data_IF_158415149496
#
_entry.id   IF_158415149496
#
_cell.length_a   1.000
_cell.length_b   1.000
_cell.length_c   1.000
_cell.angle_alpha   90.00
_cell.angle_beta   90.00
_cell.angle_gamma   90.00
#
_symmetry.space_group_name_H-M   'P 1'
#
loop_
_entity.id
_entity.type
_entity.pdbx_description
1 polymer ?
#
# COMPACT_ATOMS: atom_id res chain seq x y z
N UNK A 1 -9.58 27.61 4.97
CA UNK A 1 -10.36 26.76 4.69
C UNK A 1 -9.99 25.10 5.28
N UNK A 2 -10.46 24.38 5.94
CA UNK A 2 -10.23 23.19 6.53
C UNK A 2 -9.47 22.44 5.44
N UNK A 3 -8.17 21.77 5.06
CA UNK A 3 -7.85 20.68 4.05
C UNK A 3 -8.74 19.14 4.39
N UNK A 4 -9.07 18.66 5.74
CA UNK A 4 -9.76 17.59 6.34
C UNK A 4 -11.04 17.77 6.19
N UNK A 5 -11.86 18.81 6.27
CA UNK A 5 -13.08 18.85 6.09
C UNK A 5 -13.79 17.86 4.81
N UNK A 6 -13.48 18.45 3.42
CA UNK A 6 -14.00 18.07 2.22
C UNK A 6 -13.34 16.61 2.30
N UNK A 7 -12.23 16.16 2.78
CA UNK A 7 -11.66 15.10 2.73
C UNK A 7 -12.80 13.62 3.41
N UNK A 8 -13.15 14.47 4.86
CA UNK A 8 -14.07 13.58 5.46
C UNK A 8 -15.33 13.19 4.40
N UNK A 9 -15.60 14.35 4.35
CA UNK A 9 -16.98 14.26 3.51
C UNK A 9 -17.39 13.73 2.47
N UNK A 10 -15.81 13.66 1.61
CA UNK A 10 -15.89 12.91 0.40
C UNK A 10 -16.73 13.89 -0.58
N UNK A 11 -16.31 14.97 -0.55
CA UNK A 11 -16.23 16.29 -1.27
C UNK A 11 -15.16 16.09 -2.71
N UNK A 12 -15.33 15.72 -3.78
CA UNK A 12 -14.29 16.20 -4.35
C UNK A 12 -13.66 16.68 -5.08
N UNK A 13 -14.71 17.88 -5.12
CA UNK A 13 -14.74 19.16 -5.69
C UNK A 13 -14.13 20.20 -4.35
N UNK A 14 -14.51 19.95 -3.15
CA UNK A 14 -14.20 20.55 -1.94
C UNK A 14 -12.84 20.43 -2.19
N UNK A 15 -12.16 18.86 -2.49
CA UNK A 15 -10.73 18.47 -1.89
C UNK A 15 -9.99 19.25 -2.75
N UNK A 16 -10.55 19.71 -4.06
CA UNK A 16 -9.13 20.05 -5.50
C UNK A 16 -9.19 21.70 -4.30
N UNK A 17 -10.84 22.32 -4.62
CA UNK A 17 -10.16 23.96 -3.90
C UNK A 17 -9.69 23.77 -2.20
N UNK A 18 -9.68 23.10 -1.71
CA UNK A 18 -9.43 22.92 -0.44
C UNK A 18 -7.69 22.72 -0.54
N UNK A 19 -7.02 21.77 -1.00
CA UNK A 19 -5.80 21.65 -1.49
C UNK A 19 -4.91 22.93 -2.45
N UNK A 20 -5.66 23.97 -3.21
CA UNK A 20 -5.15 24.76 -3.61
C UNK A 20 -5.15 25.73 -2.84
N UNK A 21 -6.10 26.16 -2.13
CA UNK A 21 -6.18 26.92 -0.70
C UNK A 21 -5.05 26.75 0.32
N UNK A 22 -4.85 25.28 0.40
CA UNK A 22 -3.45 25.25 1.49
C UNK A 22 -2.13 25.08 0.67
N UNK A 23 -2.52 25.11 -0.46
CA UNK A 23 -0.74 25.74 -1.24
C UNK A 23 -0.31 26.85 -1.42
N UNK A 24 -1.33 27.92 -1.01
CA UNK A 24 -0.91 29.45 -0.85
C UNK A 24 0.12 29.52 0.06
N UNK A 25 -0.16 28.68 1.13
CA UNK A 25 0.60 28.65 2.43
C UNK A 25 1.24 27.86 2.70
N UNK A 26 1.77 26.72 2.22
CA UNK A 26 2.27 25.56 2.71
C UNK A 26 3.59 24.94 1.47
N UNK A 27 3.93 24.21 1.43
CA UNK A 27 4.78 23.54 0.30
C UNK A 27 4.36 22.14 0.03
N UNK A 28 4.69 21.66 -1.07
CA UNK A 28 3.95 20.62 -2.09
C UNK A 28 4.62 19.23 -1.15
N UNK A 29 5.57 19.15 0.12
CA UNK A 29 5.60 18.30 1.15
C UNK A 29 4.84 18.28 1.90
N UNK A 30 4.45 19.46 2.70
CA UNK A 30 3.70 20.00 3.66
C UNK A 30 2.35 19.35 3.32
N UNK A 31 2.04 19.32 1.90
CA UNK A 31 0.46 19.28 1.07
C UNK A 31 0.74 17.27 1.20
N UNK A 32 1.75 16.78 0.86
CA UNK A 32 1.98 15.42 0.81
C UNK A 32 1.53 15.34 2.39
N UNK A 33 2.57 15.43 2.92
CA UNK A 33 2.57 14.92 4.33
C UNK A 33 0.92 14.88 5.08
N UNK A 34 0.48 16.15 4.89
CA UNK A 34 -1.00 15.59 5.40
C UNK A 34 -1.77 15.07 4.63
N UNK A 35 -2.05 14.98 3.21
CA UNK A 35 -2.38 13.55 2.20
C UNK A 35 -2.44 12.12 3.24
N UNK A 36 -0.83 12.21 2.84
CA UNK A 36 -0.44 10.74 3.34
C UNK A 36 -0.78 10.51 4.77
N UNK A 37 -0.74 11.39 5.59
CA UNK A 37 -1.52 10.94 7.18
C UNK A 37 -2.65 10.95 7.17
N UNK A 38 -3.44 11.57 6.32
CA UNK A 38 -5.15 11.37 6.01
C UNK A 38 -5.59 9.96 5.42
N UNK A 39 -4.34 9.27 4.82
CA UNK A 39 -5.30 7.95 4.31
C UNK A 39 -4.23 7.03 5.56
N UNK A 40 -3.11 7.46 5.84
CA UNK A 40 -2.62 6.20 6.88
C UNK A 40 -3.77 6.57 8.25
N UNK A 41 -4.64 7.57 9.16
CA UNK A 41 -5.47 7.65 10.01
C UNK A 41 -6.76 7.42 9.45
N UNK A 42 -6.93 7.56 7.88
CA UNK A 42 -8.58 6.87 7.34
C UNK A 42 -8.61 5.40 7.26
N UNK A 43 -7.35 4.52 7.83
CA UNK A 43 -6.77 3.39 6.71
C UNK A 43 -8.01 2.33 7.65
N UNK A 44 -8.22 0.90 6.94
CA UNK A 44 -8.93 0.29 7.56
C UNK A 44 -8.55 -1.08 6.69
N UNK A 45 -8.71 -2.66 7.12
CA UNK A 45 -7.92 -3.80 6.90
C UNK A 45 -9.13 -3.85 5.66
N UNK A 46 -8.71 -3.19 4.40
CA UNK A 46 -9.57 -3.28 2.79
C UNK A 46 -8.68 -3.02 1.84
N UNK A 47 -8.82 -3.77 0.58
CA UNK A 47 -8.42 -3.49 -0.43
C UNK A 47 -8.33 -1.86 -1.13
N UNK A 48 -9.42 -0.94 -0.78
CA UNK A 48 -8.85 0.34 -0.68
C UNK A 48 -8.13 0.90 0.01
N UNK A 49 -8.43 1.06 1.19
CA UNK A 49 -7.17 1.51 2.00
C UNK A 49 -5.99 1.29 1.88
N UNK A 50 -5.43 -0.32 1.70
CA UNK A 50 -3.97 -0.51 1.40
C UNK A 50 -3.45 0.12 -0.25
N UNK A 51 -4.51 0.25 -1.00
CA UNK A 51 -4.10 1.33 -1.97
C UNK A 51 -3.68 2.65 -1.77
N UNK A 52 -4.83 3.62 -0.94
CA UNK A 52 -4.67 4.75 -1.05
C UNK A 52 -3.18 5.02 -0.11
N UNK A 53 -2.84 3.85 0.63
CA UNK A 53 -1.68 4.16 1.26
C UNK A 53 -0.01 3.83 0.06
N UNK A 54 -0.66 2.96 -0.49
CA UNK A 54 0.54 2.47 -1.16
C UNK A 54 0.53 3.54 -2.55
N UNK A 55 -0.88 4.04 -3.14
CA UNK A 55 -0.35 5.53 -3.95
C UNK A 55 0.78 6.45 -3.57
N UNK A 56 0.14 6.93 -2.32
CA UNK A 56 0.74 8.10 -1.30
C UNK A 56 2.10 7.55 -1.46
N UNK A 57 2.94 6.41 -0.86
CA UNK A 57 4.03 5.96 -1.16
C UNK A 57 5.11 5.82 -2.70
N UNK A 58 3.47 5.55 -3.49
CA UNK A 58 4.35 5.58 -4.64
C UNK A 58 4.62 7.20 -5.24
N UNK A 59 3.83 8.08 -5.24
CA UNK A 59 3.75 9.34 -5.24
C UNK A 59 5.08 10.19 -5.21
N UNK A 60 5.17 9.77 -3.61
CA UNK A 60 6.63 10.14 -3.21
C UNK A 60 7.84 9.64 -4.13
N UNK A 61 8.23 8.57 -4.26
CA UNK A 61 8.93 7.62 -4.67
C UNK A 61 8.95 8.48 -6.31
N UNK A 62 8.18 8.96 -6.93
CA UNK A 62 8.27 9.57 -8.39
C UNK A 62 8.25 11.24 -8.21
N UNK A 63 8.31 11.89 -7.35
CA UNK A 63 7.85 13.08 -6.93
C UNK A 63 9.08 14.07 -7.96
N UNK A 64 10.28 13.36 -7.16
CA UNK A 64 11.42 14.24 -8.36
C UNK A 64 11.06 14.50 -10.07
N UNK A 65 10.80 12.99 -10.64
CA UNK A 65 9.96 13.75 -11.86
C UNK A 65 9.63 14.25 -12.38
N UNK A 66 8.37 14.33 -11.42
CA UNK A 66 7.26 15.06 -11.61
C UNK A 66 6.68 16.28 -12.06
N UNK A 67 8.02 16.95 -11.04
CA UNK A 67 8.12 18.27 -11.18
C UNK A 67 6.47 19.42 -10.92
N UNK A 68 6.82 19.84 -11.41
CA UNK A 68 4.95 21.12 -11.45
C UNK A 68 4.10 20.17 -10.95
N UNK A 69 3.79 18.38 -11.28
CA UNK A 69 2.98 18.29 -11.69
C UNK A 69 3.06 17.09 -10.35
N UNK A 70 3.57 17.33 -9.34
CA UNK A 70 3.55 16.39 -8.01
C UNK A 70 2.16 16.69 -7.31
N UNK A 71 2.03 18.05 -7.21
CA UNK A 71 0.91 18.99 -6.41
C UNK A 71 -0.28 18.34 -7.15
N UNK A 72 -0.53 18.01 -8.05
CA UNK A 72 -1.84 17.27 -9.55
C UNK A 72 -1.76 15.67 -8.62
N UNK A 73 -1.12 14.94 -8.74
CA UNK A 73 -0.73 13.85 -8.49
C UNK A 73 -1.25 13.62 -6.91
N UNK A 74 -0.79 14.20 -5.79
CA UNK A 74 -1.11 14.29 -4.77
C UNK A 74 -2.45 14.43 -4.21
N UNK A 75 -3.13 15.67 -5.07
CA UNK A 75 -4.31 15.80 -4.79
C UNK A 75 -5.60 14.64 -5.51
N UNK A 76 -4.80 14.22 -6.57
CA UNK A 76 -5.47 12.64 -6.60
C UNK A 76 -5.46 11.48 -5.74
N UNK A 77 -4.58 11.24 -4.84
CA UNK A 77 -4.08 10.45 -4.17
C UNK A 77 -4.91 10.99 -2.88
N UNK A 78 -5.22 12.44 -2.50
CA UNK A 78 -6.39 12.63 -1.58
C UNK A 78 -7.61 12.09 -1.67
N UNK A 79 -7.95 12.78 -2.79
CA UNK A 79 -9.64 11.82 -3.63
C UNK A 79 -9.20 10.50 -3.32
N UNK A 80 -8.53 9.14 -3.98
CA UNK A 80 -8.37 8.49 -3.92
C UNK A 80 -8.51 7.66 -2.07
N UNK A 81 -7.90 8.42 -1.20
CA UNK A 81 -8.02 7.95 0.25
C UNK A 81 -9.48 8.08 0.36
N UNK A 82 -9.93 9.58 0.26
CA UNK A 82 -11.60 10.06 0.82
C UNK A 82 -12.42 9.02 0.27
N UNK A 83 -11.96 8.78 -0.87
CA UNK A 83 -13.46 7.84 -1.41
C UNK A 83 -12.98 6.77 -0.80
N UNK A 84 -11.78 6.17 -0.47
CA UNK A 84 -11.06 4.50 0.10
C UNK A 84 -11.62 4.77 1.43
N UNK A 85 -12.01 5.77 2.33
CA UNK A 85 -12.88 5.39 3.90
C UNK A 85 -13.82 4.82 4.33
N UNK A 86 -13.56 3.71 4.80
CA UNK A 86 -15.07 3.18 5.42
C UNK A 86 -15.76 3.63 5.99
N UNK A 87 -17.15 3.73 6.13
CA UNK A 87 -18.15 3.80 6.97
C UNK A 87 -17.51 3.48 8.53
N UNK A 88 -17.41 2.73 8.55
CA UNK A 88 -17.16 1.77 9.95
C UNK A 88 -15.36 1.96 10.34
N UNK A 89 -14.36 2.87 9.51
CA UNK A 89 -13.13 3.07 9.82
C UNK A 89 -13.27 3.52 11.39
N UNK A 90 -12.18 2.81 12.16
CA UNK A 90 -12.01 3.48 13.43
C UNK A 90 -11.97 4.74 14.14
N UNK A 91 -11.97 5.22 14.44
CA UNK A 91 -11.36 6.23 15.45
C UNK A 91 -9.57 6.59 14.75
N UNK A 92 -8.84 7.32 14.15
CA UNK A 92 -7.42 7.81 14.15
C UNK A 92 -7.14 7.33 15.56
N UNK A 93 -6.13 6.14 15.19
CA UNK A 93 -5.51 5.37 16.45
C UNK A 93 -4.08 6.37 16.76
N UNK A 94 -3.82 7.44 17.06
CA UNK A 94 -2.28 7.69 16.79
C UNK A 94 -1.29 7.40 18.12
N UNK A 95 -1.93 6.72 19.28
CA UNK A 95 -1.39 6.61 20.57
C UNK A 95 -0.97 5.00 20.51
N UNK A 96 0.13 4.46 20.78
CA UNK A 96 0.65 3.28 21.02
C UNK A 96 -0.34 2.67 22.04
N UNK A 97 -1.01 1.47 22.30
CA UNK A 97 -1.32 0.51 23.39
C UNK A 97 0.00 0.93 24.42
N UNK A 98 -1.19 0.27 25.80
CA UNK A 98 -0.38 0.23 27.01
C UNK A 98 0.37 -1.31 26.67
N UNK A 99 1.44 -1.41 26.88
CA UNK A 99 2.47 -2.94 26.85
C UNK A 99 1.89 -3.40 28.29
N UNK A 100 1.89 -4.67 28.12
CA UNK A 100 1.42 -6.14 29.26
C UNK A 100 2.63 -6.46 29.86
N UNK A 101 2.71 -6.51 31.21
CA UNK A 101 4.05 -6.89 31.89
C UNK A 101 4.18 -8.47 31.15
N UNK A 102 3.51 -9.24 30.81
CA UNK A 102 3.58 -10.36 29.94
C UNK A 102 3.96 -10.39 28.53
N UNK A 103 4.11 -9.04 27.94
CA UNK A 103 4.69 -9.00 26.49
C UNK A 103 6.34 -9.50 26.20
N UNK A 104 6.17 -10.40 25.77
CA UNK A 104 7.83 -10.74 25.35
C UNK A 104 8.35 -9.72 24.21
N UNK A 105 7.78 -8.98 23.40
CA UNK A 105 8.56 -8.57 21.88
C UNK A 105 9.62 -9.35 21.60
N UNK A 106 9.33 -10.77 21.27
CA UNK A 106 10.24 -11.59 20.25
C UNK A 106 9.52 -11.39 18.75
N UNK A 107 9.85 -12.02 17.64
CA UNK A 107 9.42 -12.24 16.79
C UNK A 107 8.44 -13.53 16.44
N UNK A 108 8.73 -14.21 17.38
CA UNK A 108 7.52 -15.12 17.38
C UNK A 108 6.19 -15.14 18.42
N UNK A 109 6.73 -13.99 18.87
CA UNK A 109 5.09 -13.11 19.68
C UNK A 109 4.18 -12.80 18.28
N UNK A 110 4.74 -11.91 17.60
CA UNK A 110 4.51 -11.51 16.09
C UNK A 110 3.52 -12.75 15.48
N UNK A 111 4.32 -13.51 15.29
CA UNK A 111 4.01 -14.68 14.54
C UNK A 111 2.35 -15.69 15.33
N UNK A 112 2.91 -15.26 16.26
CA UNK A 112 1.61 -16.23 17.28
C UNK A 112 0.40 -14.90 16.91
N UNK A 113 1.03 -14.18 17.37
CA UNK A 113 -0.16 -13.20 17.49
C UNK A 113 -1.09 -12.66 16.16
N UNK A 114 -0.67 -12.50 14.78
CA UNK A 114 -0.73 -12.91 13.22
C UNK A 114 -1.70 -14.52 13.25
N UNK A 115 -1.18 -15.21 13.80
CA UNK A 115 -1.67 -16.75 13.40
C UNK A 115 -3.17 -16.65 14.18
N UNK A 116 -3.18 -16.73 15.43
CA UNK A 116 -4.23 -16.08 16.00
C UNK A 116 -4.87 -14.68 15.32
N UNK A 117 -4.90 -14.08 14.79
CA UNK A 117 -6.01 -13.29 14.57
C UNK A 117 -6.01 -11.69 15.52
N UNK A 118 -4.92 -11.90 16.76
CA UNK A 118 -4.75 -11.20 17.91
C UNK A 118 -4.35 -9.87 17.15
N UNK A 119 -4.91 -8.69 16.57
CA UNK A 119 -4.53 -7.45 16.77
C UNK A 119 -4.30 -6.67 17.69
N UNK A 120 -4.80 -6.61 18.61
CA UNK A 120 -3.83 -5.51 20.13
C UNK A 120 -2.82 -6.23 20.82
N UNK A 121 -2.64 -7.51 20.42
CA UNK A 121 -1.48 -8.07 20.79
C UNK A 121 0.15 -8.17 19.93
N UNK A 122 -0.70 -8.01 18.67
CA UNK A 122 0.25 -7.35 17.50
C UNK A 122 0.95 -6.14 17.68
N UNK A 123 0.18 -5.05 18.15
CA UNK A 123 0.23 -3.83 18.23
C UNK A 123 0.79 -3.39 19.43
N UNK A 124 0.83 -4.07 20.50
CA UNK A 124 1.81 -3.86 21.74
C UNK A 124 2.64 -4.74 21.14
N UNK A 125 3.20 -5.39 20.37
CA UNK A 125 4.72 -6.01 19.91
C UNK A 125 5.14 -4.48 19.14
N UNK A 126 4.49 -4.28 18.36
CA UNK A 126 4.83 -3.00 17.73
C UNK A 126 5.66 -1.99 18.55
N UNK A 127 4.32 -1.18 19.21
CA UNK A 127 4.77 -0.36 20.39
C UNK A 127 5.43 -0.57 21.64
N UNK A 128 6.14 -1.97 21.85
CA UNK A 128 7.31 -2.12 22.10
C UNK A 128 8.39 -1.95 21.62
N UNK A 129 8.75 -2.49 20.26
CA UNK A 129 9.96 -2.43 19.35
C UNK A 129 10.14 -1.70 18.09
N UNK A 130 9.34 -0.66 17.94
CA UNK A 130 9.37 -0.07 16.72
C UNK A 130 10.04 0.89 16.80
N UNK A 131 11.61 1.17 17.43
CA UNK A 131 12.33 2.13 17.70
C UNK A 131 13.60 1.30 17.88
N UNK A 132 13.60 -0.11 18.15
CA UNK A 132 14.92 -1.08 18.50
C UNK A 132 15.66 -0.37 17.03
N UNK A 133 16.74 -1.35 17.13
CA UNK A 133 17.96 -0.76 15.36
C UNK A 133 17.23 -2.22 14.58
N UNK A 134 16.79 -2.99 15.19
CA UNK A 134 16.16 -4.39 14.22
C UNK A 134 14.89 -4.96 14.06
N UNK A 135 14.00 -4.24 14.73
CA UNK A 135 12.40 -3.71 14.30
C UNK A 135 12.05 -4.12 12.77
N UNK A 136 12.76 -3.52 12.25
CA UNK A 136 12.23 -3.47 10.32
C UNK A 136 12.93 -4.83 9.88
N UNK A 137 13.57 -5.90 10.41
CA UNK A 137 14.15 -6.80 9.82
C UNK A 137 12.62 -7.88 10.54
N UNK A 138 12.34 -7.81 11.94
CA UNK A 138 10.96 -9.29 12.39
C UNK A 138 9.91 -8.52 11.75
N UNK A 139 10.09 -7.30 11.72
CA UNK A 139 8.52 -6.46 10.70
C UNK A 139 8.53 -7.54 9.61
N UNK A 140 9.67 -6.94 8.39
CA UNK A 140 9.11 -7.84 7.27
C UNK A 140 9.49 -8.97 7.10
N UNK A 141 10.19 -9.74 8.10
CA UNK A 141 10.42 -11.54 8.34
C UNK A 141 8.70 -11.81 8.13
N UNK A 142 7.96 -11.21 9.59
CA UNK A 142 6.59 -11.65 9.78
C UNK A 142 5.77 -11.65 8.45
N UNK A 143 5.86 -10.02 8.01
CA UNK A 143 4.98 -9.70 6.81
C UNK A 143 4.96 -10.47 5.69
N UNK A 144 6.19 -11.34 5.33
CA UNK A 144 6.83 -12.36 4.38
C UNK A 144 6.11 -13.93 4.38
N UNK A 145 6.19 -14.45 5.65
CA UNK A 145 5.75 -15.70 6.21
C UNK A 145 4.48 -16.03 5.31
N UNK A 146 3.66 -14.74 4.66
CA UNK A 146 2.30 -15.19 4.41
C UNK A 146 2.44 -14.61 3.00
N UNK A 147 1.90 -15.28 1.97
CA UNK A 147 1.58 -14.69 0.95
C UNK A 147 0.32 -14.57 0.23
N UNK A 148 -0.41 -15.09 0.76
CA UNK A 148 -2.45 -14.56 0.62
C UNK A 148 -2.30 -13.25 0.33
N UNK A 149 -3.43 -12.94 -0.46
CA UNK A 149 -3.94 -12.28 -1.34
C UNK A 149 -2.43 -11.29 -2.08
N UNK A 150 -2.15 -12.25 -2.68
CA UNK A 150 -0.90 -11.59 -3.50
C UNK A 150 0.34 -10.86 -2.64
N UNK A 151 0.95 -11.17 -1.89
CA UNK A 151 1.82 -10.59 -0.74
C UNK A 151 1.31 -9.42 -0.46
N UNK A 152 0.38 -8.81 -0.23
CA UNK A 152 -0.14 -7.30 0.12
C UNK A 152 0.54 -7.06 1.42
N UNK A 153 0.73 -8.27 2.29
CA UNK A 153 1.11 -7.73 3.79
C UNK A 153 2.48 -7.49 3.75
N UNK A 154 3.29 -7.76 2.81
CA UNK A 154 4.57 -6.98 2.62
C UNK A 154 4.80 -6.33 2.13
N UNK A 155 3.70 -5.74 0.82
CA UNK A 155 3.65 -4.58 0.43
C UNK A 155 3.20 -3.13 1.19
N UNK A 156 2.27 -3.54 1.90
CA UNK A 156 1.95 -2.54 2.80
C UNK A 156 3.24 -2.45 3.81
N UNK A 157 3.43 -3.16 4.51
CA UNK A 157 4.54 -2.99 5.28
C UNK A 157 5.76 -2.35 4.90
N UNK A 158 6.27 -2.17 3.84
CA UNK A 158 7.30 -1.40 3.19
C UNK A 158 6.86 -0.59 2.79
N UNK A 159 5.37 -0.05 2.46
CA UNK A 159 4.88 1.22 2.00
C UNK A 159 4.99 2.17 3.21
N UNK A 160 4.40 1.22 4.62
CA UNK A 160 4.09 1.76 5.84
C UNK A 160 5.56 2.36 6.36
N UNK A 161 6.81 1.38 6.24
CA UNK A 161 7.71 1.73 6.84
C UNK A 161 8.66 2.87 6.18
N UNK A 162 8.38 3.28 4.80
CA UNK A 162 8.79 4.69 4.07
C UNK A 162 8.17 5.84 4.93
N UNK A 163 6.38 5.53 4.56
CA UNK A 163 5.91 6.56 5.39
C UNK A 163 6.07 7.16 6.63
N UNK A 164 6.15 5.77 7.35
CA UNK A 164 6.80 6.17 8.89
C UNK A 164 8.32 7.25 9.06
N UNK A 165 9.03 6.75 7.92
CA UNK A 165 10.60 7.33 7.87
C UNK A 165 10.08 8.95 7.45
N UNK A 166 9.20 9.18 6.24
CA UNK A 166 8.77 11.10 6.22
C UNK A 166 8.46 11.52 7.51
N UNK A 167 7.03 11.20 8.13
CA UNK A 167 6.52 11.76 9.16
C UNK A 167 7.32 11.64 10.34
N UNK A 168 8.73 10.96 10.58
CA UNK A 168 9.25 10.68 11.79
C UNK A 168 8.91 10.40 13.21
N UNK A 169 9.45 10.75 13.96
CA UNK A 169 9.23 9.73 15.35
C UNK A 169 7.52 9.64 15.60
N UNK A 170 6.90 11.07 15.52
CA UNK A 170 5.16 11.20 15.90
C UNK A 170 4.60 10.29 15.13
N UNK A 171 4.63 10.36 14.10
CA UNK A 171 3.36 9.32 12.97
C UNK A 171 4.11 7.93 12.82
N UNK A 172 5.26 7.73 13.06
CA UNK A 172 5.78 6.18 13.01
C UNK A 172 5.18 5.17 13.42
N UNK A 173 4.69 5.19 14.16
CA UNK A 173 3.90 3.77 15.55
C UNK A 173 2.25 4.08 14.47
N UNK A 174 1.72 5.04 14.46
CA UNK A 174 0.24 5.42 13.88
C UNK A 174 0.98 4.23 12.44
N UNK A 175 1.68 4.52 11.70
CA UNK A 175 2.07 4.52 10.26
C UNK A 175 2.25 3.08 10.24
N UNK A 176 3.29 2.19 11.28
CA UNK A 176 3.73 0.93 10.89
C UNK A 176 2.69 -0.04 11.42
N UNK A 177 1.48 0.85 12.42
CA UNK A 177 0.49 -0.49 12.48
C UNK A 177 -0.31 -0.98 11.40
N UNK A 178 -0.49 0.02 10.43
CA UNK A 178 -1.15 -0.39 9.34
C UNK A 178 -0.59 -1.57 8.55
N UNK A 179 0.58 -1.88 8.63
CA UNK A 179 1.02 -3.22 8.41
C UNK A 179 0.81 -4.61 9.24
N UNK A 180 0.95 -4.08 10.55
CA UNK A 180 0.26 -5.10 11.51
C UNK A 180 -0.86 -5.36 11.44
N UNK A 181 -2.03 -4.59 10.93
CA UNK A 181 -3.65 -5.00 11.27
C UNK A 181 -3.71 -5.65 9.60
N UNK A 182 -2.63 -5.56 8.27
CA UNK A 182 -2.92 -6.29 7.39
C UNK A 182 -2.36 -7.94 7.59
N UNK A 183 -1.25 -7.64 8.54
CA UNK A 183 -0.44 -9.18 8.68
C UNK A 183 -2.20 -10.07 9.51
N UNK A 184 -2.86 -9.56 10.90
CA UNK A 184 -3.66 -10.02 11.06
C UNK A 184 -4.74 -10.34 10.49
N UNK A 185 -5.18 -9.56 9.79
CA UNK A 185 -6.68 -9.30 9.08
C UNK A 185 -7.09 -10.71 8.49
N UNK A 186 -5.87 -11.04 7.58
CA UNK A 186 -6.10 -12.65 6.78
C UNK A 186 -5.28 -13.99 7.45
N UNK A 187 -6.10 -14.66 7.15
CA UNK A 187 -4.92 -16.33 7.62
C UNK A 187 -4.83 -16.40 6.46
N UNK A 188 -3.64 -16.47 6.00
CA UNK A 188 -3.06 -17.41 4.89
C UNK A 188 -2.34 -18.25 4.19
N UNK A 189 -2.41 -18.73 2.88
CA UNK A 189 -1.35 -20.00 2.41
C UNK A 189 -0.37 -19.61 1.80
N UNK A 190 0.51 -20.38 2.62
CA UNK A 190 2.00 -20.38 2.30
C UNK A 190 2.34 -20.62 0.59
N UNK A 191 2.13 -20.23 -0.23
CA UNK A 191 2.70 -20.15 -1.63
C UNK A 191 3.44 -18.78 -1.96
N UNK A 192 5.04 -19.59 -2.42
CA UNK A 192 6.07 -18.45 -2.88
C UNK A 192 6.02 -18.01 -3.92
N UNK A 193 6.27 -16.44 -4.12
CA UNK A 193 6.63 -16.02 -5.57
C UNK A 193 7.47 -16.90 -6.31
N UNK A 194 7.28 -16.63 -7.79
CA UNK A 194 7.82 -17.12 -8.97
C UNK A 194 8.42 -16.99 -9.85
N UNK A 195 9.33 -17.30 -10.25
CA UNK A 195 10.49 -17.07 -11.28
C UNK A 195 9.97 -15.76 -12.83
N UNK A 196 11.18 -15.16 -12.76
CA UNK A 196 10.79 -14.17 -14.02
C UNK A 196 9.93 -13.10 -13.87
N UNK A 197 9.08 -12.36 -12.66
CA UNK A 197 8.01 -12.27 -12.46
C UNK A 197 7.59 -10.93 -13.47
N UNK A 198 9.21 -10.25 -13.63
CA UNK A 198 8.41 -9.11 -15.00
C UNK A 198 8.67 -9.87 -16.18
N UNK A 199 9.42 -10.91 -16.87
CA UNK A 199 8.76 -11.13 -18.14
C UNK A 199 7.63 -11.73 -17.98
N UNK A 200 7.02 -12.75 -16.93
CA UNK A 200 5.76 -12.64 -16.62
C UNK A 200 4.55 -11.80 -16.94
N UNK A 201 5.17 -10.86 -16.45
CA UNK A 201 4.23 -9.49 -16.39
C UNK A 201 4.18 -8.96 -17.56
N UNK A 202 5.39 -8.80 -18.56
CA UNK A 202 5.51 -8.10 -19.51
C UNK A 202 5.03 -9.32 -20.83
N UNK A 203 5.01 -10.75 -20.80
CA UNK A 203 4.51 -11.70 -21.28
C UNK A 203 2.43 -11.30 -21.53
N UNK A 204 2.48 -11.37 -20.07
CA UNK A 204 1.12 -11.18 -19.48
C UNK A 204 -0.09 -9.96 -19.81
N UNK A 205 1.62 -9.04 -20.51
CA UNK A 205 0.76 -7.63 -20.76
C UNK A 205 -0.04 -6.83 -19.46
N UNK A 206 0.62 -7.19 -18.41
CA UNK A 206 0.56 -6.51 -17.26
C UNK A 206 -0.80 -6.45 -16.51
N UNK A 207 -1.48 -7.85 -16.63
CA UNK A 207 -2.62 -8.42 -15.61
C UNK A 207 -2.28 -8.42 -14.38
N UNK A 208 -3.30 -7.93 -13.62
CA UNK A 208 -3.47 -8.10 -12.03
C UNK A 208 -2.14 -9.00 -11.26
N UNK A 209 -2.60 -9.67 -11.59
CA UNK A 209 -1.88 -11.11 -10.78
C UNK A 209 -0.46 -10.88 -11.46
N UNK A 210 0.28 -11.16 -12.35
CA UNK A 210 1.23 -10.87 -12.63
C UNK A 210 1.84 -9.22 -12.32
N UNK A 211 1.33 -8.42 -12.20
CA UNK A 211 1.94 -6.70 -11.23
C UNK A 211 1.79 -7.40 -9.97
N UNK A 212 0.88 -7.97 -9.70
CA UNK A 212 1.06 -8.04 -7.92
C UNK A 212 2.29 -8.78 -7.65
N UNK A 213 2.97 -9.51 -8.59
CA UNK A 213 4.18 -10.91 -8.41
C UNK A 213 5.15 -9.70 -8.55
N UNK A 214 4.97 -8.75 -9.69
CA UNK A 214 6.23 -7.58 -9.62
C UNK A 214 6.49 -6.85 -8.33
N UNK A 215 5.30 -6.03 -8.28
CA UNK A 215 5.01 -5.62 -6.38
C UNK A 215 5.73 -6.22 -5.30
N UNK A 216 5.22 -7.58 -5.26
CA UNK A 216 5.65 -8.06 -3.94
C UNK A 216 7.43 -8.10 -4.31
N UNK A 217 7.75 -9.02 -5.46
CA UNK A 217 9.44 -8.49 -5.18
C UNK A 217 10.49 -7.47 -5.18
N UNK A 218 9.73 -6.62 -5.65
CA UNK A 218 9.96 -4.88 -5.05
C UNK A 218 9.77 -4.92 -3.79
N UNK A 219 9.25 -5.29 -2.96
CA UNK A 219 8.89 -5.07 -1.65
C UNK A 219 9.67 -6.34 -1.17
N UNK A 220 9.93 -7.38 -1.69
CA UNK A 220 11.20 -8.52 -1.00
C UNK A 220 12.64 -7.64 -0.99
N UNK A 221 12.80 -7.41 -2.39
CA UNK A 221 13.76 -6.85 -2.66
C UNK A 221 14.30 -5.23 -1.33
N UNK A 222 13.20 -4.62 -1.44
CA UNK A 222 13.52 -3.18 -0.26
C UNK A 222 13.44 -3.99 1.12
N UNK A 223 12.92 -4.90 1.54
CA UNK A 223 13.11 -5.36 2.80
C UNK A 223 13.94 -6.55 3.15
N UNK A 224 14.93 -6.74 2.29
CA UNK A 224 16.52 -7.68 2.11
C UNK A 224 15.89 -8.57 2.47
N UNK A 225 14.90 -9.33 1.68
CA UNK A 225 14.35 -10.82 2.28
C UNK A 225 14.71 -11.39 0.90
N UNK A 226 15.18 -12.83 0.97
CA UNK A 226 15.56 -13.75 0.11
C UNK A 226 14.91 -14.10 -0.84
N UNK A 227 15.00 -13.84 -2.28
CA UNK A 227 14.28 -14.24 -3.21
C UNK A 227 14.12 -15.66 -3.48
N UNK A 228 13.40 -16.35 -3.26
CA UNK A 228 13.12 -17.97 -3.42
C UNK A 228 12.38 -17.71 -4.36
N UNK A 229 12.92 -18.65 -5.56
CA UNK A 229 12.32 -18.59 -6.74
C UNK A 229 11.85 -20.27 -7.08
N UNK A 230 10.53 -20.11 -7.48
CA UNK A 230 9.85 -21.43 -8.05
C UNK A 230 9.01 -21.41 -8.96
N UNK A 231 9.27 -22.57 -10.01
CA UNK A 231 8.97 -21.94 -11.82
C UNK A 231 7.19 -22.53 -11.87
N UNK A 232 6.54 -22.20 -12.90
CA UNK A 232 5.41 -22.20 -13.34
C UNK A 232 5.11 -23.03 -14.45
N UNK A 233 3.62 -23.84 -13.88
CA UNK A 233 3.57 -24.20 -15.23
C UNK A 233 2.58 -23.17 -16.12
N UNK A 234 2.52 -23.01 -17.10
CA UNK A 234 1.47 -22.32 -17.98
C UNK A 234 0.19 -22.14 -18.11
N UNK A 235 -0.48 -20.91 -17.45
CA UNK A 235 -1.35 -20.73 -17.07
C UNK A 235 -2.63 -20.66 -18.83
N UNK A 236 -3.42 -21.34 -18.57
CA UNK A 236 -4.38 -21.36 -19.97
C UNK A 236 -5.62 -20.09 -19.83
N UNK A 237 -5.89 -19.66 -20.97
CA UNK A 237 -7.00 -19.09 -21.57
C UNK A 237 -8.23 -18.85 -19.80
N UNK A 238 -8.33 -17.98 -19.42
CA UNK A 238 -9.28 -17.50 -18.58
C UNK A 238 -11.11 -16.66 -19.12
N UNK A 239 -11.90 -17.69 -19.23
CA UNK A 239 -13.14 -16.97 -19.34
C UNK A 239 -14.13 -16.35 -18.23
N UNK A 240 -14.64 -14.88 -18.58
CA UNK A 240 -15.72 -14.79 -18.00
C UNK A 240 -16.20 -13.53 -16.99
N UNK A 241 -16.76 -12.46 -17.56
CA UNK A 241 -16.85 -10.96 -16.77
C UNK A 241 -17.98 -11.45 -15.77
N UNK A 242 -17.53 -11.25 -14.59
CA UNK A 242 -18.89 -10.60 -13.42
C UNK A 242 -19.22 -9.30 -13.52
N UNK A 243 -20.33 -8.71 -12.80
CA UNK A 243 -20.97 -7.49 -13.25
C UNK A 243 -20.21 -6.32 -12.11
N UNK A 244 -20.05 -5.58 -13.09
CA UNK A 244 -18.80 -4.43 -12.44
C UNK A 244 -19.71 -3.45 -11.55
N UNK A 245 -18.75 -3.24 -10.66
CA UNK A 245 -19.43 -2.36 -9.57
C UNK A 245 -19.04 -0.72 -10.30
N UNK A 246 -19.27 0.26 -9.26
CA UNK A 246 -19.72 1.44 -10.42
C UNK A 246 -18.12 2.39 -10.17
N UNK A 247 -17.59 2.78 -10.91
CA UNK A 247 -16.48 3.21 -11.53
C UNK A 247 -16.03 4.81 -10.75
N UNK A 248 -14.64 4.16 -10.89
CA UNK A 248 -14.28 5.91 -10.41
C UNK A 248 -12.48 5.54 -11.21
N UNK A 249 -12.30 7.06 -11.69
CA UNK A 249 -10.93 6.91 -12.73
C UNK A 249 -9.60 7.07 -11.37
N UNK A 250 -9.91 7.75 -10.55
CA UNK A 250 -8.70 8.01 -9.39
C UNK A 250 -8.18 6.52 -8.97
N UNK A 251 -8.76 5.70 -8.91
CA UNK A 251 -8.89 4.36 -8.08
C UNK A 251 -7.73 3.56 -9.19
N UNK A 252 -8.08 3.73 -10.99
CA UNK A 252 -7.38 2.74 -11.91
C UNK A 252 -5.82 3.69 -12.11
N UNK A 253 -6.01 4.96 -12.06
CA UNK A 253 -4.22 5.73 -11.51
C UNK A 253 -3.58 5.40 -10.55
N UNK A 254 -4.16 4.84 -9.06
CA UNK A 254 -3.49 3.98 -8.28
C UNK A 254 -2.44 2.79 -8.39
N UNK A 255 -3.02 1.42 -9.48
CA UNK A 255 -2.55 0.89 -9.92
C UNK A 255 -1.86 1.10 -10.71
N UNK A 256 -2.04 1.82 -11.83
CA UNK A 256 -0.91 2.63 -12.47
C UNK A 256 0.50 3.29 -12.12
N UNK A 257 -0.05 4.21 -11.28
CA UNK A 257 1.49 4.84 -10.05
C UNK A 257 1.93 3.75 -9.85
N UNK A 258 1.45 3.05 -9.09
CA UNK A 258 2.24 2.06 -8.75
C UNK A 258 3.54 0.86 -9.60
N UNK A 259 2.71 0.62 -10.81
CA UNK A 259 3.35 -0.13 -12.06
C UNK A 259 4.79 1.34 -12.29
N UNK A 260 4.31 2.40 -12.42
CA UNK A 260 5.06 3.35 -12.99
C UNK A 260 6.51 3.26 -11.35
N UNK A 261 6.15 3.51 -10.11
CA UNK A 261 7.19 3.97 -9.19
C UNK A 261 7.75 2.23 -9.10
N UNK A 262 7.41 1.28 -9.39
CA UNK A 262 8.18 0.05 -9.31
C UNK A 262 9.06 0.00 -10.65
N UNK A 263 8.21 0.23 -11.55
CA UNK A 263 9.34 0.37 -12.72
C UNK A 263 10.45 1.29 -12.48
N UNK A 264 10.07 2.28 -11.77
CA UNK A 264 11.41 3.69 -11.64
C UNK A 264 12.32 2.96 -10.92
N UNK A 265 12.02 2.10 -9.60
CA UNK A 265 12.68 1.87 -8.68
C UNK A 265 13.78 0.26 -9.12
N UNK A 266 12.79 -0.21 -10.21
CA UNK A 266 13.78 -1.75 -10.53
C UNK A 266 14.66 -1.50 -11.98
N UNK A 267 14.30 -0.03 -12.23
CA UNK A 267 15.24 0.09 -14.04
C UNK A 267 14.55 -0.68 -15.24
N UNK A 268 13.23 -0.64 -15.02
CA UNK A 268 12.76 -1.26 -16.28
C UNK A 268 11.62 -0.86 -16.68
N UNK A 269 11.55 -0.25 -17.62
CA UNK A 269 10.56 0.89 -18.30
C UNK A 269 9.43 -0.13 -19.09
N UNK A 270 9.90 -1.17 -19.79
CA UNK A 270 8.97 -2.08 -20.09
C UNK A 270 7.86 -2.56 -19.09
N UNK A 271 7.81 -2.35 -18.00
CA UNK A 271 6.63 -2.76 -16.94
C UNK A 271 5.64 -1.86 -16.75
N UNK A 272 6.05 -0.43 -17.36
CA UNK A 272 4.83 0.54 -17.45
C UNK A 272 3.91 0.43 -18.96
N UNK A 273 5.16 0.07 -20.31
CA UNK A 273 4.79 -0.19 -20.99
C UNK A 273 3.51 -1.76 -21.11
N UNK A 274 3.95 -2.59 -20.13
CA UNK A 274 3.04 -3.27 -20.11
C UNK A 274 1.52 -3.14 -19.28
N UNK A 275 1.76 -2.22 -18.63
CA UNK A 275 0.53 -1.95 -17.59
C UNK A 275 -0.49 -0.87 -18.25
N UNK A 276 0.86 0.06 -19.27
CA UNK A 276 0.04 0.98 -19.94
C UNK A 276 -1.39 -0.24 -21.24
N UNK A 277 -0.65 -1.12 -21.95
CA UNK A 277 -1.71 -1.83 -22.38
C UNK A 277 -2.61 -2.51 -22.13
N UNK A 278 -2.66 -3.09 -20.74
CA UNK A 278 -3.57 -3.69 -19.98
C UNK A 278 -4.78 -2.15 -19.86
N UNK A 279 -4.10 -1.59 -19.57
CA UNK A 279 -4.89 -0.27 -19.01
C UNK A 279 -6.11 0.35 -20.29
N UNK A 280 -5.19 0.29 -21.25
CA UNK A 280 -5.57 0.51 -22.44
C UNK A 280 -6.67 -0.45 -23.63
N UNK A 281 -6.84 -1.55 -23.41
CA UNK A 281 -6.96 -2.79 -24.18
C UNK A 281 -7.78 -4.29 -23.46
N UNK A 282 -7.65 -3.64 -21.86
CA UNK A 282 -8.59 -5.14 -21.26
C UNK A 282 -9.87 -4.85 -21.05
N UNK A 283 -10.39 -6.14 -21.83
CA UNK A 283 -11.85 -6.61 -22.01
C UNK A 283 -12.77 -5.93 -20.98
N UNK A 284 -12.26 -6.21 -19.55
CA UNK A 284 -12.97 -5.21 -18.50
C UNK A 284 -11.92 -4.96 -17.05
N UNK A 285 -12.20 -3.68 -17.09
CA UNK A 285 -11.14 -2.56 -16.12
C UNK A 285 -11.12 -3.86 -14.79
N UNK A 286 -12.11 -4.67 -14.33
CA UNK A 286 -11.40 -5.71 -12.91
C UNK A 286 -10.24 -6.50 -13.50
N UNK A 287 -9.65 -6.62 -14.50
CA UNK A 287 -8.83 -7.14 -14.47
C UNK A 287 -7.20 -6.47 -14.47
N UNK A 288 -7.29 -5.30 -14.30
CA UNK A 288 -6.74 -4.26 -14.10
C UNK A 288 -6.56 -3.19 -12.53
N UNK A 289 -8.02 -3.21 -12.60
CA UNK A 289 -8.71 -2.30 -11.14
C UNK A 289 -8.95 -3.55 -9.98
N UNK A 290 -8.41 -3.16 -8.99
CA UNK A 290 -8.65 -4.37 -7.67
C UNK A 290 -10.02 -3.96 -7.04
N UNK A 291 -10.94 -4.34 -8.26
CA UNK A 291 -12.51 -4.22 -7.56
C UNK A 291 -13.39 -5.88 -7.94
#
# INVERSE_FOLDING_TARGET
>A
MNLYEPLLERDESGIRAAIHEFRRNHTSDALFAAVAQFAVLAYAPSQHAKHAVICCRSAWDIRDQLGNRFDDLVTECAIYAAMSRQPWSEPPITDPPAIDATQRGDIEELRESVAAGDRLRAERWLAKRYRDPDFLRDYFAVASDDYEDFGHKLIVAVAASKLASIFGDKGAFATLRIGVWEMTAYRGNAEQPRDDVVATMIANRGDMESAHAVFHYDAMRVAGLPLTLHPLPASGERDGVRGLPIYRLARDYGAYLKSFSVAHRLGDDRIIAAAKYNLDHAPSFEEFSFA
#
